data_IF_491545963175
#
_entry.id   IF_491545963175
#
_cell.length_a   1.000
_cell.length_b   1.000
_cell.length_c   1.000
_cell.angle_alpha   90.00
_cell.angle_beta   90.00
_cell.angle_gamma   90.00
#
_symmetry.space_group_name_H-M   'P 1'
#
loop_
_entity.id
_entity.type
_entity.pdbx_description
1 polymer ?
#
# COMPACT_ATOMS: atom_id res chain seq x y z
N UNK A 1 21.65 -0.59 15.12
CA UNK A 1 20.58 -1.59 15.16
C UNK A 1 19.70 -1.64 13.56
N UNK A 2 19.17 -2.32 13.71
CA UNK A 2 18.79 -2.52 12.43
C UNK A 2 17.82 -1.57 12.63
N UNK A 3 17.49 -0.90 11.56
CA UNK A 3 16.08 0.40 11.26
C UNK A 3 15.03 -0.27 11.64
N UNK A 4 14.72 -1.29 11.80
CA UNK A 4 13.08 -1.94 12.02
C UNK A 4 13.42 -2.97 12.61
N UNK A 5 12.58 -3.09 14.28
CA UNK A 5 12.45 -4.10 14.12
C UNK A 5 10.53 -4.71 14.51
N UNK A 6 10.44 -6.03 13.43
CA UNK A 6 9.19 -7.09 14.14
C UNK A 6 9.07 -7.55 14.92
N UNK A 7 7.65 -7.28 15.77
CA UNK A 7 7.19 -8.16 16.96
C UNK A 7 6.47 -9.11 16.46
N UNK A 8 6.35 -10.33 16.12
CA UNK A 8 4.89 -10.91 16.00
C UNK A 8 4.68 -11.47 17.69
N UNK A 9 3.00 -11.00 17.40
CA UNK A 9 2.82 -11.09 19.19
C UNK A 9 1.94 -12.40 19.15
N UNK A 10 0.94 -12.82 18.32
CA UNK A 10 0.22 -14.02 18.24
C UNK A 10 0.15 -14.05 16.53
N UNK A 11 -0.11 -15.51 16.30
CA UNK A 11 -0.66 -16.45 15.01
C UNK A 11 -1.89 -16.75 15.49
N UNK A 12 -2.84 -16.26 14.59
CA UNK A 12 -4.25 -16.73 15.12
C UNK A 12 -4.22 -18.65 14.42
N UNK A 13 -5.15 -19.01 15.88
CA UNK A 13 -5.13 -20.54 15.88
C UNK A 13 -6.36 -21.30 14.94
N UNK A 14 -6.93 -20.26 13.83
CA UNK A 14 -7.45 -20.78 12.82
C UNK A 14 -7.09 -20.48 11.62
N UNK A 15 -6.16 -19.52 11.47
CA UNK A 15 -5.87 -19.02 10.39
C UNK A 15 -4.38 -18.39 10.30
N UNK A 16 -3.45 -18.63 8.67
CA UNK A 16 -2.28 -17.97 9.09
C UNK A 16 -1.95 -16.59 9.16
N UNK A 17 -3.09 -15.41 9.70
CA UNK A 17 -3.56 -14.69 10.26
C UNK A 17 -2.14 -13.71 11.54
N UNK A 18 -1.32 -13.06 11.37
CA UNK A 18 -0.26 -13.12 12.06
C UNK A 18 -0.92 -11.10 13.23
N UNK A 19 -0.97 -11.16 14.34
CA UNK A 19 -0.38 -9.67 14.93
C UNK A 19 0.75 -9.71 15.04
N UNK A 20 0.98 -8.71 14.96
CA UNK A 20 2.30 -7.95 15.71
C UNK A 20 2.29 -6.42 15.59
N UNK A 21 3.38 -5.89 15.23
CA UNK A 21 4.15 -4.75 15.59
C UNK A 21 5.20 -4.41 15.07
N UNK A 22 5.23 -3.27 14.50
CA UNK A 22 7.00 -2.56 13.77
C UNK A 22 7.26 -1.57 14.48
N UNK A 23 8.47 -1.60 15.06
CA UNK A 23 9.52 -0.69 15.19
C UNK A 23 10.24 -0.28 14.41
N UNK A 24 10.06 1.06 14.18
CA UNK A 24 10.67 2.23 13.11
C UNK A 24 11.45 3.41 14.35
N UNK A 25 12.26 3.98 13.30
CA UNK A 25 12.68 5.17 14.33
C UNK A 25 11.64 6.54 14.26
N UNK A 26 11.00 6.80 13.46
CA UNK A 26 9.64 7.64 13.56
C UNK A 26 8.60 6.88 14.32
N UNK A 27 8.44 5.49 15.45
CA UNK A 27 7.67 5.27 16.18
C UNK A 27 7.35 3.83 15.45
N UNK A 28 6.28 3.02 16.07
CA UNK A 28 5.61 1.86 16.08
C UNK A 28 4.48 2.22 15.58
N UNK A 29 3.69 1.04 14.68
CA UNK A 29 2.16 0.86 14.20
C UNK A 29 2.53 -0.64 14.01
N UNK A 30 0.59 -0.86 14.77
CA UNK A 30 0.42 -2.37 14.95
C UNK A 30 -0.07 -3.16 13.31
N UNK A 31 0.61 -4.29 13.70
CA UNK A 31 -0.29 -5.43 12.20
C UNK A 31 -1.08 -6.39 12.28
N UNK A 32 -1.95 -6.55 11.35
CA UNK A 32 -1.73 -6.27 9.81
C UNK A 32 -2.51 -4.89 9.90
N UNK A 33 -1.56 -3.54 9.12
CA UNK A 33 -1.75 -2.43 8.83
C UNK A 33 -2.31 -1.91 7.52
N UNK A 34 -3.06 -1.06 6.96
CA UNK A 34 -3.09 -0.26 5.92
C UNK A 34 -2.51 1.06 6.09
N UNK A 35 -2.31 1.00 4.91
CA UNK A 35 -1.30 2.33 4.82
C UNK A 35 -1.64 3.76 3.81
N UNK A 36 -2.19 4.53 4.31
CA UNK A 36 -3.07 5.63 3.13
C UNK A 36 -1.71 5.65 2.12
N UNK A 37 -2.05 6.21 0.74
CA UNK A 37 -1.40 6.31 0.26
C UNK A 37 -0.97 8.23 -0.09
N UNK A 38 0.53 9.28 0.05
CA UNK A 38 0.82 9.92 -0.15
C UNK A 38 1.35 10.26 -1.24
N UNK A 39 1.09 10.16 -2.08
CA UNK A 39 1.74 9.70 -3.70
C UNK A 39 2.92 11.23 -4.03
N UNK A 40 2.71 12.49 -3.55
CA UNK A 40 3.45 13.37 -4.03
C UNK A 40 3.54 14.09 -2.40
N UNK A 41 4.12 13.73 -1.40
CA UNK A 41 3.94 14.11 -0.01
C UNK A 41 2.87 14.47 0.94
N UNK A 42 1.81 14.09 0.26
CA UNK A 42 0.48 14.38 0.67
C UNK A 42 -0.68 13.30 0.11
N UNK A 43 -1.06 12.79 1.64
CA UNK A 43 -2.50 12.30 1.30
C UNK A 43 -3.51 13.67 0.62
N UNK A 44 -4.23 12.36 -0.41
CA UNK A 44 -4.68 13.84 -1.34
C UNK A 44 -6.09 14.06 -0.49
N UNK A 45 -5.88 15.69 -0.02
CA UNK A 45 -7.05 16.36 0.32
C UNK A 45 -7.17 16.54 2.22
N UNK A 46 -6.07 15.69 2.62
CA UNK A 46 -5.82 15.54 4.22
C UNK A 46 -5.00 16.41 4.43
N UNK A 47 -4.91 16.99 5.46
CA UNK A 47 -3.62 17.35 6.42
C UNK A 47 -2.60 16.23 7.47
N UNK A 48 -1.82 16.24 7.54
CA UNK A 48 -0.94 14.98 8.52
C UNK A 48 -1.56 15.20 9.84
N UNK A 49 -2.51 16.32 10.67
CA UNK A 49 -2.90 16.71 11.81
C UNK A 49 -4.60 15.56 11.46
N UNK A 50 -5.16 15.73 10.42
CA UNK A 50 -6.34 14.61 9.66
C UNK A 50 -5.80 13.58 9.59
N UNK A 51 -4.65 12.74 9.07
CA UNK A 51 -4.47 11.76 9.42
C UNK A 51 -4.04 11.00 10.15
N UNK A 52 -3.44 11.83 11.35
CA UNK A 52 -3.32 11.11 13.10
C UNK A 52 -4.87 10.72 13.29
N UNK A 53 -5.87 12.06 13.14
CA UNK A 53 -7.36 11.81 13.76
C UNK A 53 -7.82 10.49 13.09
N UNK A 54 -7.67 10.28 11.83
CA UNK A 54 -8.17 9.31 11.54
C UNK A 54 -7.77 7.91 11.46
N UNK A 55 -6.54 7.72 12.26
CA UNK A 55 -5.62 6.42 12.94
C UNK A 55 -4.74 6.33 11.85
N UNK A 56 -4.35 6.96 10.82
CA UNK A 56 -3.33 6.56 10.03
C UNK A 56 -1.47 6.39 10.82
N UNK A 57 -1.40 4.87 11.08
CA UNK A 57 -0.03 4.82 12.33
C UNK A 57 1.39 5.02 11.30
N UNK A 58 1.17 4.59 9.61
CA UNK A 58 1.90 4.96 9.00
C UNK A 58 1.34 5.23 7.57
N UNK A 59 2.46 6.02 6.45
CA UNK A 59 1.71 6.11 5.40
C UNK A 59 2.65 5.73 4.13
N UNK A 60 2.48 6.07 3.00
CA UNK A 60 3.66 5.65 1.91
C UNK A 60 3.16 6.90 1.25
N UNK A 61 4.77 7.17 0.56
CA UNK A 61 4.87 8.44 -0.57
C UNK A 61 5.51 7.35 -1.49
N UNK A 62 5.36 8.15 -3.25
CA UNK A 62 5.42 7.46 -4.56
C UNK A 62 6.99 8.31 -4.65
N UNK A 63 7.99 7.21 -4.97
CA UNK A 63 9.64 7.61 -5.62
C UNK A 63 9.26 7.87 -6.59
N UNK A 64 8.91 7.62 -7.63
CA UNK A 64 8.82 8.33 -8.78
C UNK A 64 8.08 9.38 -9.06
N UNK A 65 7.01 9.65 -8.53
CA UNK A 65 6.09 11.45 -8.75
C UNK A 65 7.31 11.81 -7.55
N UNK A 66 8.30 11.81 -6.46
CA UNK A 66 8.79 12.54 -5.61
C UNK A 66 10.06 12.77 -6.46
N UNK A 67 10.85 11.91 -7.33
CA UNK A 67 12.04 12.07 -7.99
C UNK A 67 11.75 13.07 -9.11
N UNK A 68 10.18 13.09 -10.16
CA UNK A 68 9.93 13.84 -10.94
C UNK A 68 9.40 15.56 -10.59
N UNK A 69 9.11 15.44 -9.52
CA UNK A 69 8.60 16.72 -8.82
C UNK A 69 8.60 16.82 -7.32
N UNK A 70 8.95 17.73 -6.32
CA UNK A 70 9.83 18.86 -6.35
C UNK A 70 11.18 18.16 -7.17
N UNK A 71 11.57 16.34 -6.74
CA UNK A 71 13.20 16.54 -6.79
C UNK A 71 13.52 15.88 -5.45
N UNK A 72 14.58 15.01 -5.43
CA UNK A 72 14.70 14.48 -3.93
C UNK A 72 15.76 15.27 -3.05
N UNK A 73 16.64 15.56 -3.97
CA UNK A 73 17.25 16.96 -3.65
C UNK A 73 16.26 17.91 -2.22
N UNK A 74 15.41 18.64 -3.10
CA UNK A 74 14.64 19.32 -2.59
C UNK A 74 14.24 18.75 -1.47
N UNK A 75 13.35 17.83 -0.99
CA UNK A 75 12.84 16.90 0.12
C UNK A 75 14.33 16.83 1.06
N UNK A 76 15.46 16.62 0.26
CA UNK A 76 16.61 16.10 1.69
C UNK A 76 16.92 17.40 2.24
N UNK A 77 16.87 18.33 1.26
CA UNK A 77 17.54 19.97 1.91
C UNK A 77 16.53 20.03 3.18
N UNK A 78 14.84 20.06 2.83
CA UNK A 78 13.80 20.04 3.61
C UNK A 78 13.69 19.19 5.24
N UNK A 79 14.97 18.46 5.25
CA UNK A 79 14.90 17.21 6.42
C UNK A 79 14.09 15.50 6.09
N UNK A 80 14.37 15.47 4.76
CA UNK A 80 13.77 14.49 4.12
C UNK A 80 11.89 14.85 3.88
N UNK A 81 10.85 13.44 3.79
CA UNK A 81 9.57 13.07 3.76
C UNK A 81 8.85 14.34 5.25
N UNK A 82 10.04 13.37 6.15
CA UNK A 82 9.00 13.95 7.70
C UNK A 82 8.87 15.30 7.88
N UNK A 83 10.12 16.02 7.72
CA UNK A 83 9.95 17.36 7.76
C UNK A 83 9.66 18.17 6.52
N UNK A 84 9.49 17.74 5.16
CA UNK A 84 9.04 18.30 3.86
C UNK A 84 7.69 18.48 4.34
N UNK A 85 6.90 17.42 4.77
CA UNK A 85 5.20 17.13 4.50
C UNK A 85 4.52 17.47 6.09
N UNK A 86 5.32 17.40 7.20
CA UNK A 86 5.10 18.06 8.44
C UNK A 86 4.58 16.61 9.26
N UNK A 87 4.80 15.55 8.83
CA UNK A 87 4.20 14.41 9.67
C UNK A 87 5.71 13.53 10.06
N UNK A 88 5.68 13.35 11.39
CA UNK A 88 5.95 12.63 12.51
C UNK A 88 5.76 11.19 12.74
N UNK A 89 5.15 10.53 11.93
CA UNK A 89 5.02 8.74 12.52
C UNK A 89 6.03 7.97 10.56
N UNK A 90 6.01 7.03 10.85
CA UNK A 90 6.07 5.81 10.12
C UNK A 90 5.75 6.43 8.74
N UNK A 91 6.93 6.17 7.49
CA UNK A 91 6.87 6.02 5.93
C UNK A 91 7.54 5.20 5.15
N UNK A 92 6.95 4.46 4.39
CA UNK A 92 7.36 3.79 3.25
C UNK A 92 7.25 4.34 2.07
N UNK A 93 8.57 4.69 1.56
CA UNK A 93 8.47 4.85 -0.35
C UNK A 93 8.34 3.08 -1.20
N UNK A 94 7.95 3.47 -1.78
CA UNK A 94 8.18 2.34 -3.04
C UNK A 94 9.48 2.65 -3.83
N UNK A 95 9.43 1.64 -4.71
CA UNK A 95 10.66 1.48 -5.40
C UNK A 95 11.00 2.49 -6.77
N UNK A 96 9.46 3.27 -7.09
CA UNK A 96 9.08 3.76 -8.23
C UNK A 96 9.00 2.68 -9.90
N UNK A 97 9.54 1.80 -9.73
CA UNK A 97 9.27 0.71 -10.43
C UNK A 97 7.66 0.97 -11.35
N UNK A 98 6.94 0.30 -10.42
CA UNK A 98 5.22 0.17 -10.70
C UNK A 98 5.13 1.54 -11.80
N UNK A 99 5.23 2.60 -11.00
CA UNK A 99 4.83 4.10 -11.82
C UNK A 99 5.53 4.05 -13.48
N UNK A 100 7.21 4.00 -13.09
CA UNK A 100 7.60 4.01 -14.54
C UNK A 100 7.05 2.83 -15.50
N UNK A 101 6.77 1.75 -15.28
CA UNK A 101 5.88 1.04 -16.53
C UNK A 101 4.53 1.22 -16.53
N UNK A 102 3.39 1.68 -15.60
CA UNK A 102 1.93 2.12 -16.17
C UNK A 102 2.09 3.27 -16.98
N UNK A 103 2.99 4.36 -15.81
CA UNK A 103 2.49 5.48 -16.57
C UNK A 103 3.48 6.44 -17.45
N UNK A 104 4.42 5.83 -18.10
CA UNK A 104 5.06 5.65 -19.33
C UNK A 104 4.88 4.99 -20.27
N UNK A 105 4.33 5.58 -21.63
CA UNK A 105 3.86 4.80 -22.72
C UNK A 105 4.99 4.15 -23.79
N UNK A 106 6.06 5.19 -23.37
CA UNK A 106 7.58 4.82 -23.68
C UNK A 106 8.49 4.21 -22.63
N UNK A 107 8.81 3.11 -22.20
CA UNK A 107 9.77 3.02 -21.39
C UNK A 107 10.79 1.71 -22.25
N UNK A 108 11.53 1.81 -21.99
CA UNK A 108 12.80 0.49 -22.29
C UNK A 108 13.79 0.06 -21.24
N UNK A 109 13.08 -1.54 -20.99
CA UNK A 109 13.79 -1.83 -19.75
C UNK A 109 14.90 -2.58 -20.20
N UNK A 110 15.74 -2.59 -19.35
CA UNK A 110 17.30 -3.01 -19.55
C UNK A 110 17.57 -3.72 -18.25
N UNK A 111 18.88 -4.90 -18.18
CA UNK A 111 19.47 -5.09 -17.32
C UNK A 111 20.21 -3.69 -16.05
N UNK A 112 20.40 -2.79 -17.17
CA UNK A 112 20.95 -1.26 -16.57
C UNK A 112 20.27 -0.40 -15.59
N UNK A 113 18.66 -0.70 -16.01
CA UNK A 113 17.14 -0.02 -15.29
C UNK A 113 16.82 0.09 -16.68
N UNK A 114 15.39 1.47 -16.46
CA UNK A 114 14.67 1.94 -17.17
C UNK A 114 14.83 3.52 -17.62
N UNK A 115 14.46 3.82 -18.81
CA UNK A 115 14.50 4.70 -19.90
C UNK A 115 13.33 4.53 -19.88
N UNK A 116 12.58 6.42 -19.33
CA UNK A 116 11.35 6.15 -19.69
C UNK A 116 11.79 8.15 -19.74
N UNK A 117 10.32 8.24 -20.38
CA UNK A 117 9.47 10.03 -20.51
C UNK A 117 8.70 10.06 -19.54
N UNK A 118 9.04 11.32 -18.49
CA UNK A 118 8.26 12.17 -17.55
C UNK A 118 6.72 11.98 -18.57
N UNK A 119 6.18 12.00 -17.18
CA UNK A 119 4.52 12.75 -17.05
C UNK A 119 4.07 13.71 -17.65
N UNK A 120 5.25 14.04 -17.05
CA UNK A 120 4.78 15.80 -16.58
C UNK A 120 5.78 17.00 -17.79
N UNK A 121 6.67 16.57 -18.27
CA UNK A 121 7.52 17.44 -19.12
C UNK A 121 7.38 16.69 -20.51
N UNK A 122 7.49 15.38 -20.66
CA UNK A 122 7.73 14.73 -21.80
C UNK A 122 9.49 14.09 -21.96
N UNK A 123 10.61 14.85 -20.53
CA UNK A 123 11.94 14.98 -20.68
C UNK A 123 12.43 12.91 -20.84
N UNK A 124 13.03 12.97 -21.25
CA UNK A 124 13.66 11.54 -21.31
C UNK A 124 14.89 11.68 -19.48
N UNK A 125 13.97 10.14 -18.73
CA UNK A 125 14.89 10.17 -17.48
C UNK A 125 15.43 8.79 -17.75
N UNK A 126 15.75 8.27 -16.71
CA UNK A 126 16.71 7.11 -16.79
C UNK A 126 16.65 6.48 -14.78
N UNK A 127 16.08 5.46 -14.52
CA UNK A 127 16.06 5.05 -13.26
C UNK A 127 16.60 3.63 -13.14
N UNK A 128 17.53 4.01 -12.61
CA UNK A 128 18.36 2.54 -12.16
C UNK A 128 18.33 1.70 -10.62
N UNK A 129 18.49 0.58 -10.80
CA UNK A 129 18.04 0.32 -8.80
C UNK A 129 19.31 0.70 -7.76
N UNK A 130 20.22 1.48 -8.39
CA UNK A 130 20.77 2.33 -7.65
C UNK A 130 20.40 3.98 -7.77
N UNK A 131 20.11 4.28 -8.43
CA UNK A 131 19.17 5.52 -8.34
C UNK A 131 17.74 5.73 -7.85
N UNK A 132 17.70 4.65 -7.71
CA UNK A 132 15.92 4.26 -6.82
C UNK A 132 16.35 4.66 -5.62
N UNK A 133 17.44 3.51 -4.74
CA UNK A 133 18.02 3.62 -3.65
C UNK A 133 18.63 5.34 -3.13
N UNK A 134 18.97 5.98 -3.88
CA UNK A 134 19.68 7.00 -4.04
C UNK A 134 18.58 8.10 -3.96
N UNK A 135 17.51 8.16 -4.25
CA UNK A 135 16.16 8.91 -4.22
C UNK A 135 15.52 8.34 -3.39
N UNK A 136 15.62 6.97 -2.68
CA UNK A 136 14.76 6.54 -1.65
C UNK A 136 16.00 7.11 0.15
N UNK A 137 16.72 6.98 -0.26
CA UNK A 137 17.94 7.75 0.67
C UNK A 137 17.49 8.92 1.23
N UNK A 138 17.43 9.72 -0.05
CA UNK A 138 17.29 11.27 0.36
C UNK A 138 15.88 11.35 0.70
N UNK A 139 14.66 10.67 0.28
CA UNK A 139 13.38 10.92 0.48
C UNK A 139 13.41 10.70 2.56
N UNK A 140 13.99 9.69 3.03
CA UNK A 140 14.34 9.63 4.25
C UNK A 140 13.09 8.71 4.70
N UNK A 141 12.51 8.05 4.13
CA UNK A 141 11.21 7.37 4.94
C UNK A 141 11.61 5.87 5.92
N UNK A 142 11.32 5.21 6.82
CA UNK A 142 11.40 4.49 7.63
C UNK A 142 11.79 2.53 6.87
N UNK A 143 10.85 3.03 5.77
CA UNK A 143 10.75 1.38 5.19
C UNK A 143 11.28 2.02 3.45
N UNK A 144 11.81 1.75 2.35
CA UNK A 144 12.42 1.44 0.88
C UNK A 144 12.45 0.25 0.80
N UNK A 145 12.07 0.38 -0.78
CA UNK A 145 11.56 -0.69 -1.14
C UNK A 145 12.66 -1.02 -2.67
N UNK A 146 13.21 -2.27 -2.53
CA UNK A 146 14.17 -2.88 -3.76
C UNK A 146 13.44 -2.27 -4.96
N UNK A 147 14.12 -2.02 -6.31
CA UNK A 147 13.58 -1.53 -7.46
C UNK A 147 13.38 -3.22 -8.32
N UNK A 148 11.72 -2.92 -8.80
CA UNK A 148 11.79 -4.53 -9.44
C UNK A 148 11.14 -4.38 -11.06
N UNK A 149 10.72 -4.69 -11.44
CA UNK A 149 10.01 -5.16 -12.61
C UNK A 149 8.69 -5.58 -12.35
N UNK A 150 7.53 -5.17 -12.49
CA UNK A 150 6.51 -5.48 -12.57
C UNK A 150 5.56 -5.86 -13.75
N UNK A 151 5.64 -7.62 -14.30
CA UNK A 151 5.53 -7.77 -15.29
C UNK A 151 4.20 -7.97 -15.40
N UNK A 152 3.39 -7.71 -16.66
CA UNK A 152 1.99 -7.41 -16.96
C UNK A 152 1.26 -8.44 -16.61
N UNK A 153 -0.33 -8.52 -16.60
CA UNK A 153 -0.99 -9.95 -16.07
C UNK A 153 -1.92 -9.63 -17.87
N UNK A 154 -2.27 -10.63 -18.63
CA UNK A 154 -1.44 -12.00 -18.40
C UNK A 154 0.30 -11.77 -18.95
N UNK A 155 0.93 -12.70 -18.24
CA UNK A 155 1.97 -12.65 -19.89
C UNK A 155 2.75 -14.35 -19.27
N UNK A 156 3.85 -14.08 -21.18
CA UNK A 156 3.84 -15.31 -20.83
C UNK A 156 4.74 -15.98 -19.70
N UNK A 157 4.96 -16.88 -19.40
CA UNK A 157 5.81 -17.86 -18.35
C UNK A 157 7.57 -17.39 -18.63
N UNK A 158 8.24 -17.43 -19.61
CA UNK A 158 9.63 -17.36 -20.25
C UNK A 158 9.59 -15.38 -19.94
N UNK A 159 8.28 -14.73 -20.26
CA UNK A 159 8.56 -13.32 -20.01
C UNK A 159 8.92 -13.17 -17.98
N UNK A 160 7.79 -13.76 -17.37
CA UNK A 160 7.91 -13.72 -16.07
C UNK A 160 8.79 -14.22 -15.36
N UNK A 161 9.44 -15.09 -15.90
CA UNK A 161 10.91 -16.05 -15.16
C UNK A 161 11.73 -15.16 -15.05
N UNK A 162 12.56 -14.03 -16.74
CA UNK A 162 13.25 -13.23 -16.93
C UNK A 162 13.74 -11.93 -15.95
N UNK A 163 12.02 -11.96 -16.15
CA UNK A 163 11.67 -10.49 -15.05
C UNK A 163 11.48 -10.77 -13.68
N UNK A 164 11.68 -12.14 -13.28
CA UNK A 164 11.48 -11.81 -12.23
C UNK A 164 13.29 -12.32 -11.64
N UNK A 165 14.00 -12.67 -12.27
CA UNK A 165 15.15 -13.06 -12.46
C UNK A 165 16.01 -11.75 -12.37
N UNK A 166 15.82 -10.84 -13.19
CA UNK A 166 16.32 -9.71 -13.14
C UNK A 166 15.83 -8.75 -11.93
N UNK A 167 14.58 -8.57 -11.57
CA UNK A 167 14.45 -8.03 -10.43
C UNK A 167 15.31 -8.71 -9.31
N UNK A 168 15.56 -10.18 -8.69
CA UNK A 168 16.30 -10.59 -7.44
C UNK A 168 17.74 -9.63 -8.12
N UNK A 169 18.44 -10.14 -9.39
CA UNK A 169 19.74 -9.48 -9.73
C UNK A 169 19.95 -7.72 -9.21
N UNK A 170 18.49 -7.26 -9.43
CA UNK A 170 18.50 -5.37 -8.92
C UNK A 170 18.02 -5.37 -7.17
N UNK A 171 17.40 -5.94 -6.64
CA UNK A 171 17.53 -6.34 -5.19
C UNK A 171 18.88 -6.68 -4.74
N UNK A 172 19.73 -7.16 -5.10
CA UNK A 172 21.27 -6.98 -5.18
C UNK A 172 21.83 -5.82 -5.61
N UNK A 173 22.23 -5.19 -6.51
CA UNK A 173 22.20 -3.89 -6.07
C UNK A 173 21.60 -2.81 -5.45
N UNK A 174 20.18 -2.62 -5.26
CA UNK A 174 19.55 -1.95 -4.39
C UNK A 174 20.44 -2.27 -2.66
N UNK A 175 20.36 -3.54 -2.43
CA UNK A 175 21.34 -3.83 -1.35
C UNK A 175 22.70 -3.11 -0.87
N UNK A 176 23.53 -3.29 -2.13
CA UNK A 176 24.63 -2.24 -2.69
C UNK A 176 24.85 -1.24 -2.28
N UNK A 177 23.68 -0.73 -2.79
CA UNK A 177 24.00 0.72 -3.05
C UNK A 177 23.25 1.37 -1.54
N UNK A 178 22.32 1.14 -1.24
CA UNK A 178 21.60 1.39 0.38
C UNK A 178 22.66 1.91 1.14
N UNK A 179 22.77 3.52 1.69
CA UNK A 179 23.85 4.10 2.56
C UNK A 179 23.26 4.39 4.09
N UNK A 180 21.82 4.00 4.35
CA UNK A 180 21.28 4.17 5.54
C UNK A 180 20.43 3.09 6.03
N UNK A 181 21.57 2.10 6.54
CA UNK A 181 20.92 0.79 6.73
C UNK A 181 20.32 0.18 8.60
N UNK A 182 20.95 1.30 9.10
CA UNK A 182 20.67 1.96 10.37
C UNK A 182 19.33 2.82 10.24
N UNK A 183 19.09 3.67 9.61
CA UNK A 183 17.75 4.21 9.78
C UNK A 183 16.92 4.02 8.57
N UNK A 184 16.64 3.41 7.48
CA UNK A 184 15.91 2.70 6.57
C UNK A 184 16.08 1.52 6.28
N UNK A 185 14.86 0.45 6.39
CA UNK A 185 14.97 -0.51 6.30
C UNK A 185 14.33 -1.08 4.97
N UNK A 186 15.19 -1.78 3.95
CA UNK A 186 15.02 -1.91 2.45
C UNK A 186 14.48 -3.39 2.66
N UNK A 187 13.42 -3.41 1.63
CA UNK A 187 12.35 -4.35 1.43
C UNK A 187 13.09 -5.43 0.37
N UNK A 188 12.83 -6.40 0.39
CA UNK A 188 12.91 -7.10 -1.28
C UNK A 188 11.24 -7.62 -1.66
N UNK A 189 11.42 -7.25 -2.80
CA UNK A 189 10.08 -7.62 -3.63
C UNK A 189 10.16 -8.88 -4.35
N UNK A 190 9.03 -10.26 -3.94
CA UNK A 190 8.85 -11.11 -4.21
C UNK A 190 8.12 -10.81 -5.81
N UNK A 191 8.27 -10.91 -6.77
CA UNK A 191 7.75 -11.21 -8.12
C UNK A 191 7.66 -12.68 -8.73
N UNK A 192 7.04 -13.00 -9.79
CA UNK A 192 6.43 -14.23 -10.26
C UNK A 192 5.50 -14.48 -11.38
N UNK A 193 4.28 -13.04 -11.24
CA UNK A 193 3.58 -12.96 -11.84
C UNK A 193 2.50 -13.79 -11.27
N UNK A 194 1.84 -14.68 -11.91
CA UNK A 194 0.61 -15.84 -11.69
C UNK A 194 1.30 -17.36 -11.59
N UNK A 195 2.77 -17.59 -11.72
CA UNK A 195 3.28 -18.99 -11.79
C UNK A 195 3.63 -19.23 -10.59
N UNK A 196 3.20 -20.05 -9.80
CA UNK A 196 3.76 -20.73 -8.46
C UNK A 196 5.22 -20.92 -8.30
N UNK A 197 5.46 -21.87 -9.06
CA UNK A 197 7.11 -21.78 -9.01
C UNK A 197 8.09 -21.12 -8.89
N UNK A 198 7.40 -20.02 -10.16
CA UNK A 198 8.62 -18.80 -9.85
C UNK A 198 8.17 -17.69 -8.70
N UNK A 199 7.26 -17.93 -8.07
CA UNK A 199 7.35 -16.76 -6.61
C UNK A 199 7.61 -17.83 -6.09
N UNK A 200 7.63 -19.03 -5.68
CA UNK A 200 8.48 -20.09 -4.46
C UNK A 200 10.08 -19.47 -4.83
N UNK A 201 10.49 -19.80 -6.08
CA UNK A 201 11.41 -19.31 -6.08
C UNK A 201 12.16 -18.36 -5.84
N UNK A 202 11.50 -17.12 -6.38
CA UNK A 202 11.79 -15.58 -5.75
C UNK A 202 11.94 -15.55 -4.04
N UNK A 203 10.61 -16.26 -3.87
CA UNK A 203 10.75 -15.81 -2.11
C UNK A 203 12.24 -16.57 -1.52
N UNK A 204 12.52 -17.79 -2.30
CA UNK A 204 14.01 -18.56 -1.47
C UNK A 204 15.03 -17.45 -1.83
N UNK A 205 15.48 -17.04 -3.56
CA UNK A 205 16.44 -16.03 -3.36
C UNK A 205 16.43 -14.56 -3.06
N UNK A 206 15.33 -14.21 -2.79
CA UNK A 206 15.36 -13.15 -1.93
C UNK A 206 15.18 -13.34 0.09
N UNK A 207 14.65 -14.55 0.24
CA UNK A 207 15.33 -14.77 1.93
C UNK A 207 16.69 -15.15 1.82
N UNK A 208 17.59 -15.47 0.78
CA UNK A 208 19.23 -15.61 0.96
C UNK A 208 19.94 -14.49 0.84
N UNK A 209 19.10 -13.64 0.22
CA UNK A 209 19.47 -11.96 0.74
C UNK A 209 19.31 -11.59 1.94
N UNK A 210 18.61 -11.98 2.67
CA UNK A 210 18.31 -11.66 3.96
C UNK A 210 18.36 -10.33 4.41
N UNK A 211 16.53 -9.70 3.85
CA UNK A 211 16.27 -8.52 4.03
C UNK A 211 15.50 -8.44 5.21
N UNK A 212 15.38 -7.06 5.94
CA UNK A 212 14.80 -6.65 7.02
C UNK A 212 13.03 -6.78 6.78
N UNK A 213 12.30 -7.10 5.70
CA UNK A 213 11.12 -7.60 5.33
C UNK A 213 11.00 -7.61 3.99
N UNK A 214 9.50 -8.36 3.45
CA UNK A 214 9.49 -8.79 2.24
C UNK A 214 8.05 -8.49 1.90
N UNK A 215 8.09 -7.94 0.30
CA UNK A 215 7.23 -7.75 -0.08
C UNK A 215 6.68 -8.39 -1.13
N UNK A 216 5.26 -8.76 -1.27
CA UNK A 216 4.68 -9.15 -2.49
C UNK A 216 4.34 -8.10 -3.91
N UNK A 217 5.09 -8.18 -4.70
CA UNK A 217 5.10 -7.35 -6.03
C UNK A 217 4.03 -7.96 -6.83
N UNK A 218 3.13 -7.38 -7.75
CA UNK A 218 3.05 -8.04 -9.55
C UNK A 218 1.54 -8.53 -9.44
N UNK A 219 1.25 -8.69 -7.93
CA UNK A 219 -0.40 -8.70 -7.99
C UNK A 219 -1.41 -7.49 -8.07
N UNK A 220 -2.78 -8.21 -7.89
CA UNK A 220 -3.63 -6.68 -8.09
C UNK A 220 -3.06 -6.13 -9.60
N UNK A 221 -3.03 -6.07 -10.31
CA UNK A 221 -2.70 -6.07 -11.98
C UNK A 221 -3.44 -6.13 -13.04
N UNK A 222 -4.56 -6.66 -12.56
CA UNK A 222 -6.19 -7.35 -13.54
C UNK A 222 -6.15 -8.84 -13.26
N UNK A 223 -5.51 -9.66 -12.52
CA UNK A 223 -6.33 -11.45 -12.19
C UNK A 223 -7.33 -11.20 -11.31
N UNK A 224 -8.07 -12.04 -11.24
CA UNK A 224 -8.99 -12.50 -10.43
C UNK A 224 -8.36 -12.74 -9.23
N UNK A 225 -9.55 -12.44 -8.29
CA UNK A 225 -9.10 -12.32 -6.60
C UNK A 225 -8.84 -13.37 -6.37
N UNK A 226 -9.28 -14.69 -6.77
CA UNK A 226 -9.16 -16.00 -6.53
C UNK A 226 -7.65 -16.89 -6.90
N UNK A 227 -7.05 -16.16 -7.76
CA UNK A 227 -5.50 -16.32 -8.73
C UNK A 227 -4.35 -15.67 -7.05
N UNK A 228 -5.10 -14.19 -7.34
CA UNK A 228 -4.18 -13.47 -6.04
C UNK A 228 -4.48 -14.32 -4.91
N UNK A 229 -5.63 -14.71 -4.17
CA UNK A 229 -5.34 -15.83 -3.23
C UNK A 229 -4.79 -16.90 -3.30
N UNK A 230 -4.48 -17.47 -4.33
CA UNK A 230 -4.12 -18.97 -4.20
C UNK A 230 -2.17 -18.34 -4.50
N UNK A 231 -2.18 -17.51 -5.15
CA UNK A 231 -0.70 -16.95 -5.49
C UNK A 231 -0.45 -17.04 -3.91
N UNK A 232 -1.00 -15.96 -3.17
CA UNK A 232 -0.28 -15.63 -1.81
C UNK A 232 -0.09 -17.01 -0.81
N UNK A 233 -1.56 -18.18 -0.71
CA UNK A 233 -1.22 -19.21 -0.01
C UNK A 233 -0.02 -19.90 -0.64
N UNK A 234 1.02 -19.65 -1.99
CA UNK A 234 1.84 -20.61 -2.25
C UNK A 234 3.01 -19.68 -1.85
N UNK A 235 2.74 -18.49 -1.75
CA UNK A 235 3.93 -17.28 -1.82
C UNK A 235 4.79 -17.25 -0.16
N UNK A 236 3.50 -16.91 0.83
CA UNK A 236 4.05 -16.38 1.99
C UNK A 236 4.57 -17.42 2.89
N UNK A 237 4.37 -18.94 2.90
CA UNK A 237 5.40 -19.88 3.50
C UNK A 237 6.26 -20.33 3.45
N UNK A 238 6.88 -19.59 1.90
CA UNK A 238 8.34 -19.35 2.17
C UNK A 238 9.23 -18.18 2.32
N UNK A 239 8.22 -17.10 3.24
CA UNK A 239 8.88 -16.08 3.52
C UNK A 239 9.30 -16.17 5.24
N UNK A 240 10.19 -15.39 5.66
CA UNK A 240 10.56 -15.14 6.92
C UNK A 240 9.28 -15.05 8.05
N UNK A 241 9.37 -16.29 9.33
CA UNK A 241 7.98 -15.63 10.22
C UNK A 241 8.53 -14.51 11.15
N UNK A 242 9.62 -13.97 11.42
CA UNK A 242 10.12 -12.69 12.14
C UNK A 242 10.41 -11.91 11.36
N UNK A 243 9.79 -11.69 10.29
CA UNK A 243 9.98 -10.65 9.07
C UNK A 243 8.28 -10.14 8.95
N UNK A 244 8.45 -9.04 8.65
CA UNK A 244 7.00 -8.13 8.17
C UNK A 244 6.87 -8.87 6.59
N UNK A 245 5.50 -8.85 6.25
CA UNK A 245 4.87 -8.97 4.70
C UNK A 245 4.59 -8.01 4.18
N UNK A 246 4.50 -7.61 3.55
CA UNK A 246 3.81 -6.81 2.50
C UNK A 246 3.09 -6.76 1.27
N UNK A 247 1.87 -6.53 0.96
CA UNK A 247 1.10 -7.13 0.02
C UNK A 247 1.05 -5.39 -1.06
N UNK A 248 1.72 -5.55 -2.14
CA UNK A 248 1.53 -4.46 -2.60
C UNK A 248 0.59 -3.90 -3.63
N UNK A 249 -0.50 -2.45 -3.13
CA UNK A 249 -1.35 -2.04 -4.18
C UNK A 249 -2.62 -2.91 -4.00
N UNK A 250 -2.80 -3.35 -2.64
CA UNK A 250 -4.18 -3.96 -2.44
C UNK A 250 -4.85 -3.24 -1.44
N UNK A 251 -6.32 -3.11 -1.25
CA UNK A 251 -6.96 -2.00 -1.05
C UNK A 251 -8.95 -2.04 -0.82
N UNK A 252 -9.09 -3.31 -0.95
CA UNK A 252 -10.65 -3.50 -1.04
C UNK A 252 -10.31 -4.21 0.09
N UNK A 253 -11.77 -3.79 0.74
CA UNK A 253 -12.05 -4.08 2.17
C UNK A 253 -11.77 -6.33 2.64
N UNK A 254 -12.54 -6.63 1.10
CA UNK A 254 -12.47 -8.60 0.94
C UNK A 254 -10.70 -8.54 0.70
N UNK A 255 -9.85 -8.35 0.15
CA UNK A 255 -8.97 -8.32 -0.22
C UNK A 255 -8.13 -7.95 0.81
N UNK A 256 -8.02 -6.95 1.92
CA UNK A 256 -7.69 -6.65 3.36
C UNK A 256 -7.63 -7.55 4.00
N UNK A 257 -8.53 -8.30 4.12
CA UNK A 257 -9.31 -9.42 5.20
C UNK A 257 -8.72 -10.75 4.69
N UNK A 258 -9.08 -11.34 2.96
CA UNK A 258 -7.88 -12.39 2.58
C UNK A 258 -6.83 -12.42 2.59
N UNK A 259 -5.67 -10.93 2.71
CA UNK A 259 -4.48 -11.27 2.99
C UNK A 259 -4.10 -11.29 4.11
N UNK A 260 -5.19 -10.60 5.04
CA UNK A 260 -4.81 -10.70 6.88
C UNK A 260 -4.28 -12.16 6.93
N UNK A 261 -5.69 -13.09 6.27
CA UNK A 261 -6.07 -14.46 6.60
C UNK A 261 -5.01 -15.26 6.32
N UNK A 262 -4.04 -14.76 5.57
CA UNK A 262 -3.08 -15.63 4.24
C UNK A 262 -1.44 -15.33 5.32
N UNK A 263 -1.55 -14.39 6.20
CA UNK A 263 -0.67 -14.22 7.02
C UNK A 263 0.34 -12.75 6.23
N UNK A 264 -0.66 -12.14 5.79
CA UNK A 264 0.24 -10.27 5.50
C UNK A 264 -0.05 -9.36 6.67
N UNK A 265 0.87 -8.65 6.49
CA UNK A 265 1.18 -7.69 7.71
C UNK A 265 1.30 -6.27 7.27
N UNK A 266 1.22 -6.08 5.81
CA UNK A 266 1.00 -4.64 5.70
C UNK A 266 0.61 -4.55 4.39
N UNK A 267 -0.25 -3.33 4.18
CA UNK A 267 -0.90 -3.15 3.19
C UNK A 267 -1.17 -1.53 2.41
N UNK A 268 -0.99 -1.49 1.02
CA UNK A 268 -1.16 0.09 1.01
C UNK A 268 -2.47 0.01 -0.62
N UNK A 269 -3.41 1.16 -0.76
CA UNK A 269 -3.91 1.46 -1.81
C UNK A 269 -4.05 3.34 -1.96
N UNK A 270 -4.23 3.14 -3.40
CA UNK A 270 -4.97 4.59 -3.54
C UNK A 270 -6.24 4.55 -3.71
N UNK A 271 -7.05 3.86 -3.56
CA UNK A 271 -8.72 2.96 -3.59
C UNK A 271 -8.90 3.73 -2.62
N UNK A 272 -9.18 4.26 -1.79
CA UNK A 272 -10.04 4.75 -0.44
C UNK A 272 -10.43 6.19 -0.86
N UNK A 273 -8.84 6.81 -1.50
CA UNK A 273 -8.72 8.25 -1.52
C UNK A 273 -9.37 8.68 -2.89
N UNK A 274 -8.86 7.67 -4.14
CA UNK A 274 -9.53 7.83 -5.73
C UNK A 274 -10.94 7.80 -5.69
N UNK A 275 -11.67 6.75 -4.80
CA UNK A 275 -12.99 6.45 -4.86
C UNK A 275 -13.66 7.44 -4.13
N UNK A 276 -13.30 8.03 -3.21
CA UNK A 276 -13.88 8.81 -2.38
C UNK A 276 -14.01 10.61 -3.15
N UNK A 277 -13.13 10.67 -3.43
CA UNK A 277 -13.08 12.01 -4.15
C UNK A 277 -13.83 11.92 -6.09
N UNK A 278 -14.58 10.87 -6.16
CA UNK A 278 -15.25 10.29 -7.08
C UNK A 278 -16.70 10.18 -6.81
N UNK A 279 -16.99 10.26 -5.39
CA UNK A 279 -17.88 10.19 -4.86
C UNK A 279 -18.84 8.82 -4.47
N UNK A 280 -17.58 7.49 -4.49
CA UNK A 280 -17.91 6.29 -4.40
C UNK A 280 -17.47 6.24 -2.47
N UNK A 281 -18.13 6.04 -1.77
CA UNK A 281 -18.29 5.74 -0.15
C UNK A 281 -18.39 4.54 0.27
N UNK A 282 -17.26 3.79 1.55
CA UNK A 282 -17.38 2.88 1.71
C UNK A 282 -18.54 2.69 3.03
N UNK A 283 -19.40 1.80 3.16
CA UNK A 283 -20.16 1.54 4.00
C UNK A 283 -20.57 0.54 4.70
N UNK A 284 -20.47 0.27 6.06
CA UNK A 284 -20.87 -1.33 6.58
C UNK A 284 -21.84 -2.17 5.53
N UNK A 285 -22.85 -2.02 4.74
CA UNK A 285 -23.23 -2.33 4.11
C UNK A 285 -23.26 -2.70 2.90
N UNK A 286 -21.91 -2.28 1.95
CA UNK A 286 -21.39 -2.19 0.46
C UNK A 286 -20.91 -0.77 0.27
N UNK A 287 -20.85 -0.49 -1.00
CA UNK A 287 -20.53 0.83 -1.26
C UNK A 287 -22.04 1.58 -2.06
N UNK A 288 -21.72 3.06 -1.86
CA UNK A 288 -22.99 3.59 -2.45
C UNK A 288 -22.10 4.92 -3.54
N UNK A 289 -22.72 5.53 -3.94
CA UNK A 289 -22.78 6.70 -4.90
C UNK A 289 -23.01 7.74 -4.23
N UNK A 290 -22.43 8.39 -3.18
CA UNK A 290 -23.52 9.59 -2.59
C UNK A 290 -23.97 10.87 -3.67
N UNK A 291 -23.18 10.84 -4.86
CA UNK A 291 -24.08 11.80 -6.27
C UNK A 291 -25.32 11.60 -6.63
N UNK A 292 -25.95 10.11 -6.35
CA UNK A 292 -27.10 9.31 -7.00
C UNK A 292 -28.16 10.35 -6.73
N UNK A 293 -28.73 10.48 -7.10
CA UNK A 293 -30.07 11.69 -7.16
C UNK A 293 -31.03 10.75 -6.03
N UNK A 294 -30.98 10.18 -5.64
CA UNK A 294 -31.91 9.08 -4.41
C UNK A 294 -30.97 9.56 -2.84
N UNK A 295 -29.95 10.71 -2.93
CA UNK A 295 -29.58 10.82 -1.46
C UNK A 295 -29.80 12.77 -1.84
N UNK A 296 -30.57 13.39 -2.50
CA UNK A 296 -30.89 14.55 -2.51
C UNK A 296 -31.17 15.00 -1.20
N UNK A 297 -32.59 14.00 -0.96
CA UNK A 297 -33.24 14.54 0.26
C UNK A 297 -33.11 13.28 1.77
N UNK A 298 -31.63 12.72 1.60
CA UNK A 298 -31.22 11.82 2.86
C UNK A 298 -30.74 12.43 3.97
N UNK A 299 -31.21 12.72 4.97
CA UNK A 299 -30.28 13.76 6.02
C UNK A 299 -29.87 12.48 7.39
N UNK A 300 -29.81 11.33 6.52
CA UNK A 300 -28.76 10.62 7.20
C UNK A 300 -27.56 10.78 7.02
N UNK A 301 -26.55 10.35 7.83
CA UNK A 301 -25.02 10.29 7.63
C UNK A 301 -24.49 9.04 6.47
N UNK A 302 -23.19 9.52 6.18
CA UNK A 302 -22.65 8.64 5.02
C UNK A 302 -23.26 6.95 5.65
N UNK A 303 -22.38 6.45 6.56
CA UNK A 303 -22.67 5.59 7.00
C UNK A 303 -23.27 5.58 8.05
N UNK A 304 -24.75 5.04 8.84
CA UNK A 304 -24.84 5.36 10.12
C UNK A 304 -24.51 4.14 10.95
N UNK A 305 -24.07 3.11 10.76
CA UNK A 305 -22.92 2.54 11.60
C UNK A 305 -20.97 3.16 11.86
N UNK A 306 -20.90 4.27 11.24
CA UNK A 306 -20.03 4.33 11.12
C UNK A 306 -19.81 5.94 12.24
N UNK A 307 -18.60 5.86 12.96
CA UNK A 307 -18.66 7.04 14.16
C UNK A 307 -17.81 8.30 13.60
N UNK A 308 -16.99 8.36 12.33
CA UNK A 308 -15.77 9.42 11.99
C UNK A 308 -16.63 10.85 11.83
N UNK A 309 -15.86 11.46 12.30
CA UNK A 309 -16.03 13.36 11.73
C UNK A 309 -16.89 13.47 10.91
N UNK A 310 -17.17 12.85 9.75
CA UNK A 310 -17.88 12.89 8.94
C UNK A 310 -19.55 12.45 9.34
N UNK A 311 -19.24 11.61 9.57
CA UNK A 311 -20.88 10.77 9.97
C UNK A 311 -21.00 11.45 10.85
N UNK A 312 -21.05 12.12 12.21
CA UNK A 312 -21.46 12.67 13.48
C UNK A 312 -21.92 14.24 12.49
N UNK A 313 -21.15 14.34 11.54
CA UNK A 313 -21.67 15.75 11.73
C UNK A 313 -22.21 16.66 10.09
N UNK A 314 -21.95 15.26 9.53
CA UNK A 314 -22.36 15.81 7.67
C UNK A 314 -24.11 14.42 7.49
N UNK A 315 -25.03 14.85 6.65
CA UNK A 315 -25.75 13.99 5.94
C UNK A 315 -25.09 13.47 4.33
N UNK A 316 -25.88 12.68 3.91
CA UNK A 316 -25.61 12.21 2.60
C UNK A 316 -25.92 13.52 1.66
N UNK A 317 -27.25 13.68 1.88
CA UNK A 317 -28.03 15.42 1.10
C UNK A 317 -27.01 16.03 1.04
N UNK A 318 -25.81 16.49 1.93
CA UNK A 318 -25.12 18.06 2.00
C UNK A 318 -23.98 17.57 0.99
N UNK A 319 -23.17 16.43 1.31
CA UNK A 319 -22.07 15.98 0.71
C UNK A 319 -22.05 16.11 -0.72
N UNK A 320 -23.75 14.98 -0.92
CA UNK A 320 -24.12 15.10 -2.35
C UNK A 320 -24.34 17.01 -2.74
N UNK A 321 -24.85 17.51 -2.52
CA UNK A 321 -24.56 19.08 -2.79
C UNK A 321 -23.06 19.63 -3.03
N UNK A 322 -22.52 19.20 -1.97
CA UNK A 322 -21.43 19.88 -2.46
C UNK A 322 -19.93 19.03 -3.58
N UNK A 323 -20.82 17.86 -3.98
CA UNK A 323 -20.33 17.12 -5.31
C UNK A 323 -20.91 17.43 -6.48
N UNK A 324 -22.03 17.80 -6.51
CA UNK A 324 -22.78 18.88 -7.53
C UNK A 324 -22.67 20.25 -7.90
N UNK A 325 -22.27 20.52 -6.63
CA UNK A 325 -22.00 22.61 -6.68
C UNK A 325 -19.91 21.93 -7.15
N UNK A 326 -19.69 20.92 -6.49
CA UNK A 326 -18.20 20.65 -7.53
C UNK A 326 -16.98 21.42 -6.46
N UNK A 327 -17.48 21.48 -5.02
CA UNK A 327 -17.13 22.24 -3.92
C UNK A 327 -15.68 20.82 -3.56
N UNK A 328 -15.28 21.69 -3.15
CA UNK A 328 -13.59 20.65 -2.70
C UNK A 328 -13.59 20.30 -1.65
N UNK A 329 -14.40 20.27 -0.20
CA UNK A 329 -15.07 19.86 0.81
C UNK A 329 -15.56 18.64 0.73
N UNK A 330 -16.42 18.72 -0.72
CA UNK A 330 -17.10 17.07 -0.36
C UNK A 330 -16.33 16.10 -0.73
N UNK A 331 -15.12 16.80 -1.80
CA UNK A 331 -13.92 15.40 -1.76
C UNK A 331 -13.21 15.04 -1.05
N UNK A 332 -12.97 16.20 0.09
CA UNK A 332 -12.43 15.92 1.34
C UNK A 332 -12.66 15.02 2.51
N UNK A 333 -14.58 15.42 2.88
CA UNK A 333 -14.86 14.51 3.52
C UNK A 333 -15.37 13.28 2.77
N UNK A 334 -15.35 13.10 1.48
CA UNK A 334 -15.42 11.51 1.52
C UNK A 334 -14.27 10.64 1.43
N UNK A 335 -12.89 11.47 1.28
CA UNK A 335 -11.64 10.98 1.66
C UNK A 335 -11.76 10.74 2.86
N UNK A 336 -11.75 11.52 4.03
CA UNK A 336 -11.59 11.55 5.32
C UNK A 336 -12.70 10.21 5.81
N UNK A 337 -13.74 9.83 5.46
CA UNK A 337 -14.39 9.03 5.62
C UNK A 337 -13.86 7.72 4.98
N UNK A 338 -13.44 7.26 4.16
CA UNK A 338 -13.44 6.09 3.31
C UNK A 338 -11.77 5.90 3.90
N UNK A 339 -10.71 6.81 3.91
CA UNK A 339 -9.73 6.25 5.03
C UNK A 339 -10.29 6.12 6.55
N UNK A 340 -10.67 6.03 7.06
CA UNK A 340 -11.17 6.24 8.67
C UNK A 340 -12.13 4.42 8.62
N UNK A 341 -12.61 4.51 7.38
CA UNK A 341 -13.42 3.34 7.33
C UNK A 341 -12.24 1.85 7.36
N UNK A 342 -11.24 2.14 6.22
CA UNK A 342 -9.91 0.95 6.11
C UNK A 342 -9.63 1.02 7.22
N UNK A 343 -9.19 2.31 7.79
CA UNK A 343 -8.60 1.94 9.15
C UNK A 343 -8.82 1.50 10.54
N UNK A 344 -10.62 1.49 10.69
CA UNK A 344 -10.82 0.78 11.77
C UNK A 344 -11.43 -0.78 11.21
N UNK A 345 -11.58 -0.87 10.22
CA UNK A 345 -11.87 -2.30 9.28
C UNK A 345 -10.29 -3.13 9.68
N UNK A 346 -9.01 -2.61 9.58
CA UNK A 346 -7.55 -3.20 10.26
C UNK A 346 -7.82 -3.43 11.56
N UNK A 347 -8.09 -2.48 12.18
CA UNK A 347 -8.31 -2.69 13.68
C UNK A 347 -9.46 -3.93 14.46
N UNK A 348 -10.34 -3.42 13.43
CA UNK A 348 -11.08 -4.77 13.60
C UNK A 348 -10.62 -6.45 13.59
N UNK A 349 -9.74 -6.32 12.15
CA UNK A 349 -9.18 -7.39 12.02
C UNK A 349 -8.09 -7.85 12.76
N UNK A 350 -7.84 -6.89 13.62
CA UNK A 350 -6.48 -7.08 14.51
C UNK A 350 -7.40 -7.26 15.83
N UNK A 351 -8.14 -7.07 16.06
CA UNK A 351 -9.36 -7.65 16.62
C UNK A 351 -9.39 -9.02 16.97
N UNK A 352 -9.86 -9.32 15.84
CA UNK A 352 -10.48 -10.87 15.32
C UNK A 352 -9.19 -11.58 15.71
N UNK A 353 -8.35 -11.56 15.13
CA UNK A 353 -6.91 -11.81 14.89
C UNK A 353 -6.31 -12.24 17.43
N UNK A 354 -6.53 -11.73 17.51
CA UNK A 354 -6.65 -11.18 19.05
C UNK A 354 -7.25 -12.55 19.63
N UNK A 355 -8.67 -12.60 19.29
CA UNK A 355 -9.65 -13.26 19.63
C UNK A 355 -9.61 -14.73 19.48
N UNK A 356 -8.47 -15.12 18.22
CA UNK A 356 -8.99 -16.47 17.36
C UNK A 356 -10.50 -16.25 16.28
N UNK A 357 -10.60 -15.50 15.88
CA UNK A 357 -11.63 -15.33 14.91
C UNK A 357 -11.94 -14.90 13.89
N UNK A 358 -10.23 -14.85 13.41
CA UNK A 358 -10.99 -13.83 12.06
C UNK A 358 -11.03 -14.46 10.37
N UNK A 359 -11.45 -15.87 10.49
CA UNK A 359 -12.52 -16.81 9.45
C UNK A 359 -14.03 -16.19 10.33
N UNK A 360 -14.14 -15.95 11.29
CA UNK A 360 -15.61 -15.73 11.49
C UNK A 360 -15.95 -15.02 10.95
N UNK A 361 -15.11 -13.87 11.39
CA UNK A 361 -15.25 -12.00 10.92
C UNK A 361 -15.31 -12.00 9.50
N UNK A 362 -14.76 -12.89 9.00
CA UNK A 362 -14.66 -12.57 7.15
C UNK A 362 -15.78 -12.80 7.17
N UNK A 363 -16.50 -13.68 7.33
CA UNK A 363 -17.87 -14.89 7.09
C UNK A 363 -18.88 -13.35 7.37
N UNK A 364 -19.12 -13.28 8.73
CA UNK A 364 -19.77 -12.14 8.99
C UNK A 364 -20.29 -10.84 8.44
N UNK A 365 -18.23 -10.39 7.98
CA UNK A 365 -18.31 -9.16 7.08
C UNK A 365 -18.75 -9.39 6.13
N UNK A 366 -18.93 -10.35 4.95
CA UNK A 366 -18.17 -10.60 3.39
C UNK A 366 -20.48 -10.49 3.34
N UNK A 367 -21.22 -11.14 4.27
CA UNK A 367 -22.24 -11.34 4.64
C UNK A 367 -23.23 -9.94 4.14
N UNK A 368 -22.68 -8.92 5.50
CA UNK A 368 -22.96 -7.83 5.56
C UNK A 368 -22.91 -6.98 4.45
N UNK A 369 -21.26 -7.02 3.72
CA UNK A 369 -20.93 -5.91 2.92
C UNK A 369 -21.37 -6.35 1.78
N UNK A 370 -21.83 -7.62 1.60
CA UNK A 370 -22.32 -7.76 -0.03
C UNK A 370 -21.69 -9.04 -1.07
N UNK A 371 -20.23 -9.17 0.03
CA UNK A 371 -19.46 -9.92 -0.92
C UNK A 371 -19.64 -11.15 -0.73
N UNK A 372 -19.22 -12.12 -2.34
CA UNK A 372 -19.73 -13.52 -2.45
C UNK A 372 -18.61 -13.66 -1.25
N UNK A 373 -18.98 -15.44 -0.69
CA UNK A 373 -18.07 -16.30 0.18
C UNK A 373 -17.18 -17.23 0.07
#
# INVERSE_FOLDING_TARGET
>A
MPAIRYELIKTCAQSGARLGRVHTPHGTFETPAFMPVGTQATVKGMTPEEMKEVGAQIILSNTYHLFLRPGHDIVREAGGLHGFMHWDRPILTDSGGFQVFSLSKLNKIKEDGVTFRSHIDGSKKFLSPEMSIEVQNALGADIIMSFDECAPYPCEYNYAKRSMEMTTRWAKRCKAAHRRPDEQALFGIVQGSTYKELRIESAKQLVDLDFPGYSIGGLSVGEPGAIMNDILEHTVPHLPTDKPRYLMGVGSPDFLIDGALRGVDMFDCVLPTRIGRNGTIFTANGRIIVRDAKYARDYTPMDPECDCYVCRNYTRAYIRHLFKAGELLGLRLATWHNLHFLLELMKRVRQAIAEDRLPQFRTEFFLKYGYTL
#
